data_IF_338216460777
#
_entry.id   IF_338216460777
#
_cell.length_a   1.000
_cell.length_b   1.000
_cell.length_c   1.000
_cell.angle_alpha   90.00
_cell.angle_beta   90.00
_cell.angle_gamma   90.00
#
_symmetry.space_group_name_H-M   'P 1'
#
loop_
_entity.id
_entity.type
_entity.pdbx_description
1 polymer ?
#
# COMPACT_ATOMS: atom_id res chain seq x y z
N UNK A 1 -7.28 27.52 -16.11
CA UNK A 1 -8.43 26.95 -16.83
C UNK A 1 -7.94 25.78 -17.55
N UNK A 2 -8.64 25.01 -16.85
CA UNK A 2 -7.93 23.28 -17.06
C UNK A 2 -8.22 22.98 -18.39
N UNK A 3 -6.77 22.56 -19.23
CA UNK A 3 -6.50 21.87 -20.58
C UNK A 3 -7.23 21.19 -21.02
N UNK A 4 -8.75 21.33 -20.62
CA UNK A 4 -9.73 19.78 -21.08
C UNK A 4 -9.40 19.31 -22.41
N UNK A 5 -8.81 18.68 -23.27
CA UNK A 5 -8.30 18.26 -24.28
C UNK A 5 -7.13 17.41 -24.84
N UNK A 6 -6.74 17.45 -25.93
CA UNK A 6 -5.61 16.79 -26.83
C UNK A 6 -4.16 16.81 -26.37
N UNK A 7 -3.80 18.08 -25.06
CA UNK A 7 -2.84 18.90 -24.98
C UNK A 7 -2.03 19.09 -23.17
N UNK A 8 -3.16 17.78 -22.27
CA UNK A 8 -2.68 17.30 -21.31
C UNK A 8 -1.34 16.66 -20.97
N UNK A 9 -0.57 17.95 -20.11
CA UNK A 9 0.70 17.00 -19.75
C UNK A 9 1.17 16.63 -18.24
N UNK A 10 1.98 15.16 -18.61
CA UNK A 10 1.98 14.35 -17.49
C UNK A 10 2.99 14.40 -16.84
N UNK A 11 3.11 14.51 -15.52
CA UNK A 11 4.12 13.83 -14.76
C UNK A 11 4.38 12.70 -14.23
N UNK A 12 5.71 11.83 -14.66
CA UNK A 12 5.55 10.65 -14.24
C UNK A 12 6.33 10.31 -13.82
N UNK A 13 6.27 10.11 -12.07
CA UNK A 13 7.14 9.56 -10.99
C UNK A 13 7.16 8.63 -10.88
N UNK A 14 8.55 7.76 -11.26
CA UNK A 14 8.83 6.43 -11.26
C UNK A 14 9.43 6.07 -10.00
N UNK A 15 8.82 4.74 -9.09
CA UNK A 15 10.01 4.62 -7.79
C UNK A 15 10.86 3.42 -8.44
N UNK A 16 11.83 3.15 -8.75
CA UNK A 16 12.17 1.92 -9.35
C UNK A 16 12.56 0.77 -8.47
N UNK A 17 12.70 1.15 -7.40
CA UNK A 17 12.83 -0.21 -6.30
C UNK A 17 12.01 -0.70 -5.88
N UNK A 18 10.52 -0.01 -5.79
CA UNK A 18 9.41 -0.38 -5.60
C UNK A 18 9.02 -1.58 -6.16
N UNK A 19 8.32 -2.89 -5.52
CA UNK A 19 8.40 -4.34 -5.17
C UNK A 19 10.01 -4.80 -5.53
N UNK A 20 11.34 -4.28 -5.33
CA UNK A 20 12.35 -5.22 -5.35
C UNK A 20 12.61 -4.92 -7.00
N UNK A 21 12.14 -3.70 -7.82
CA UNK A 21 12.88 -3.21 -8.10
C UNK A 21 11.79 -4.36 -9.77
N UNK A 22 10.94 -4.08 -9.51
CA UNK A 22 10.04 -4.30 -11.11
C UNK A 22 9.17 -3.48 -11.33
N UNK A 23 9.05 -2.60 -10.45
CA UNK A 23 8.73 -0.82 -10.50
C UNK A 23 9.10 -0.51 -11.64
N UNK A 24 10.22 -0.36 -11.47
CA UNK A 24 11.97 -0.28 -13.49
C UNK A 24 10.80 -0.40 -14.44
N UNK A 25 10.90 -1.72 -14.56
CA UNK A 25 9.94 -2.44 -15.87
C UNK A 25 8.41 -2.13 -16.11
N UNK A 26 8.08 -2.18 -14.94
CA UNK A 26 6.95 -1.68 -15.06
C UNK A 26 6.40 0.19 -15.64
N UNK A 27 7.32 0.39 -15.35
CA UNK A 27 7.37 1.95 -15.48
C UNK A 27 7.85 2.37 -17.08
N UNK A 28 9.00 1.82 -17.53
CA UNK A 28 9.47 1.55 -18.95
C UNK A 28 8.04 1.13 -19.75
N UNK A 29 7.63 -0.13 -19.60
CA UNK A 29 6.56 -0.54 -20.34
C UNK A 29 5.60 1.25 -20.44
N UNK A 30 4.99 1.70 -19.12
CA UNK A 30 4.41 2.33 -19.30
C UNK A 30 4.72 4.05 -20.29
N UNK A 31 6.20 4.16 -19.96
CA UNK A 31 6.61 5.29 -20.95
C UNK A 31 6.82 5.23 -22.09
N UNK A 32 7.08 4.10 -22.70
CA UNK A 32 6.80 3.33 -24.24
C UNK A 32 5.38 3.39 -24.58
N UNK A 33 4.87 2.98 -23.86
CA UNK A 33 3.00 3.13 -24.71
C UNK A 33 2.49 5.17 -24.63
N UNK A 34 3.24 5.63 -23.86
CA UNK A 34 3.03 6.69 -23.42
C UNK A 34 3.35 7.86 -24.82
N UNK A 35 5.43 7.07 -25.37
CA UNK A 35 5.15 7.66 -25.84
C UNK A 35 4.95 7.17 -27.20
N UNK A 36 4.82 6.20 -27.92
CA UNK A 36 3.89 5.98 -28.92
C UNK A 36 2.52 6.35 -29.19
N UNK A 37 1.43 6.88 -28.30
CA UNK A 37 0.86 7.65 -28.38
C UNK A 37 0.39 9.22 -28.56
N UNK A 38 1.75 9.35 -28.94
CA UNK A 38 2.20 11.10 -28.51
C UNK A 38 1.71 12.02 -27.34
N UNK A 39 1.79 11.09 -26.89
CA UNK A 39 1.89 11.94 -25.30
C UNK A 39 2.76 12.67 -24.48
N UNK A 40 2.21 13.96 -24.45
CA UNK A 40 3.32 14.96 -23.80
C UNK A 40 3.45 14.92 -22.52
N UNK A 41 4.53 13.97 -21.93
CA UNK A 41 5.14 13.69 -20.42
C UNK A 41 6.01 13.91 -19.86
N UNK A 42 6.94 14.16 -19.37
CA UNK A 42 8.15 14.06 -19.04
C UNK A 42 8.14 12.98 -17.62
N UNK A 43 9.38 12.58 -17.30
CA UNK A 43 9.63 10.94 -16.31
C UNK A 43 10.37 11.41 -15.56
N UNK A 44 10.15 11.36 -14.05
CA UNK A 44 11.57 11.27 -13.24
C UNK A 44 11.28 10.09 -11.99
N UNK A 45 12.82 9.94 -11.61
CA UNK A 45 13.28 8.58 -11.28
C UNK A 45 13.52 9.13 -9.83
N UNK A 46 13.11 8.03 -8.42
CA UNK A 46 13.28 8.83 -7.17
C UNK A 46 14.35 7.33 -7.27
N UNK A 47 15.20 8.43 -5.82
CA UNK A 47 16.06 8.21 -5.74
C UNK A 47 16.72 7.91 -4.20
N UNK A 48 15.66 8.00 -3.28
CA UNK A 48 15.96 7.87 -2.03
C UNK A 48 13.78 8.67 -1.49
N UNK A 49 13.46 8.07 -0.02
CA UNK A 49 12.35 8.34 0.72
C UNK A 49 12.38 9.49 0.56
N UNK A 50 11.30 10.43 0.37
CA UNK A 50 11.00 11.56 0.54
C UNK A 50 10.76 12.40 -0.98
N UNK A 51 11.68 11.67 -1.91
CA UNK A 51 12.07 12.42 -3.14
C UNK A 51 10.81 12.60 -3.98
N UNK A 52 9.70 11.79 -3.86
CA UNK A 52 8.69 12.21 -4.43
C UNK A 52 7.80 13.23 -4.49
N UNK A 53 8.03 13.34 -3.10
CA UNK A 53 7.37 14.86 -2.31
C UNK A 53 8.15 16.46 -2.99
N UNK A 54 9.66 15.88 -2.77
CA UNK A 54 9.84 17.30 -3.32
C UNK A 54 10.39 17.07 -4.60
N UNK A 55 9.68 16.43 -5.99
CA UNK A 55 9.87 15.94 -7.13
C UNK A 55 8.21 16.80 -7.67
N UNK A 56 7.10 16.67 -6.69
CA UNK A 56 5.89 17.33 -7.17
C UNK A 56 5.97 18.77 -6.63
N UNK A 57 6.83 19.01 -5.44
CA UNK A 57 6.49 20.50 -5.29
C UNK A 57 7.02 21.44 -6.29
N UNK A 58 8.53 21.04 -6.45
CA UNK A 58 9.46 21.59 -7.72
C UNK A 58 9.01 21.48 -8.95
N UNK A 59 7.93 20.57 -9.26
CA UNK A 59 7.79 20.65 -10.87
C UNK A 59 6.20 20.56 -11.16
N UNK A 60 5.29 19.94 -10.07
CA UNK A 60 4.45 19.99 -10.99
C UNK A 60 3.23 20.93 -10.99
N UNK A 61 3.53 22.36 -10.61
CA UNK A 61 2.72 23.18 -11.41
C UNK A 61 2.56 23.79 -13.00
N UNK A 62 3.67 22.78 -13.52
CA UNK A 62 3.46 22.67 -14.94
C UNK A 62 2.34 21.29 -15.89
N UNK A 63 2.18 20.94 -15.02
CA UNK A 63 1.10 19.64 -15.51
C UNK A 63 0.19 19.33 -14.60
N UNK A 64 -0.96 18.92 -15.67
CA UNK A 64 -2.31 18.97 -15.41
C UNK A 64 -2.57 17.04 -14.77
N UNK A 65 -1.64 16.56 -14.91
CA UNK A 65 -1.81 15.15 -14.11
C UNK A 65 -0.42 14.55 -13.61
N UNK A 66 -0.48 14.23 -12.32
CA UNK A 66 0.95 13.33 -11.74
C UNK A 66 0.49 11.88 -11.77
N UNK A 67 1.36 11.31 -12.53
CA UNK A 67 1.12 9.30 -12.55
C UNK A 67 2.02 9.37 -11.59
N UNK A 68 1.48 8.09 -10.51
CA UNK A 68 2.56 7.37 -9.76
C UNK A 68 2.78 6.13 -10.10
N UNK A 69 3.82 6.05 -10.68
CA UNK A 69 4.65 4.41 -11.00
C UNK A 69 4.69 3.88 -9.36
N UNK A 70 4.29 3.21 -8.80
CA UNK A 70 5.00 2.89 -7.39
C UNK A 70 4.42 2.00 -6.65
N UNK A 71 4.16 1.76 -5.22
CA UNK A 71 3.64 1.87 -4.02
C UNK A 71 2.79 2.47 -3.18
N UNK A 72 2.12 1.95 -2.42
CA UNK A 72 1.29 3.06 -1.06
C UNK A 72 2.50 4.23 -0.75
N UNK A 73 3.74 3.90 -0.10
CA UNK A 73 4.74 4.94 0.28
C UNK A 73 5.00 6.04 -0.34
N UNK A 74 5.25 5.43 -1.88
CA UNK A 74 5.63 6.53 -2.75
C UNK A 74 4.14 7.87 -3.31
N UNK A 75 2.85 6.52 -3.05
CA UNK A 75 1.90 7.14 -3.49
C UNK A 75 1.54 8.35 -2.21
N UNK A 76 1.96 8.12 -1.33
CA UNK A 76 1.62 9.16 -0.04
C UNK A 76 2.89 10.16 -0.25
N UNK A 77 3.78 9.93 -0.67
CA UNK A 77 5.06 11.18 -0.54
C UNK A 77 4.25 11.95 -1.88
N UNK A 78 3.65 11.50 -2.78
CA UNK A 78 2.98 12.54 -4.09
C UNK A 78 1.85 13.21 -2.98
N UNK A 79 1.30 12.36 -2.79
CA UNK A 79 -0.10 13.39 -2.23
C UNK A 79 0.39 14.38 -1.44
N UNK A 80 1.19 14.28 -0.40
CA UNK A 80 1.70 14.96 0.41
C UNK A 80 2.19 16.50 -0.09
N UNK A 81 3.00 16.19 -1.36
CA UNK A 81 3.64 17.10 -2.78
C UNK A 81 2.18 17.57 -3.28
N UNK A 82 1.32 17.19 -4.00
CA UNK A 82 0.20 17.43 -4.46
C UNK A 82 -0.81 18.58 -3.27
N UNK A 83 -0.63 18.32 -1.96
CA UNK A 83 -1.47 19.16 -1.27
C UNK A 83 -1.04 20.24 -0.84
N UNK A 84 0.43 20.74 -0.86
CA UNK A 84 1.31 21.69 -1.37
C UNK A 84 1.89 22.42 -2.45
N UNK A 85 0.90 21.92 -3.43
CA UNK A 85 0.68 22.88 -4.66
C UNK A 85 -0.15 23.47 -4.92
N UNK A 86 -0.13 24.77 -5.11
CA UNK A 86 -1.22 25.52 -5.37
C UNK A 86 -2.51 25.46 -6.16
N UNK A 87 -2.21 24.26 -6.99
CA UNK A 87 -2.98 24.45 -8.15
C UNK A 87 -4.06 22.85 -7.94
N UNK A 88 -5.34 23.92 -7.97
CA UNK A 88 -6.38 22.98 -7.79
C UNK A 88 -6.81 22.28 -8.23
N UNK A 89 -6.19 22.42 -9.99
CA UNK A 89 -6.74 21.44 -11.06
C UNK A 89 -5.50 20.05 -11.05
N UNK A 90 -4.74 20.26 -10.70
CA UNK A 90 -3.89 18.53 -10.20
C UNK A 90 -4.70 17.16 -10.19
N UNK A 91 -4.41 16.25 -10.82
CA UNK A 91 -4.80 15.39 -10.90
C UNK A 91 -3.54 14.48 -10.71
N UNK A 92 -4.42 13.17 -9.45
CA UNK A 92 -3.62 11.79 -9.34
C UNK A 92 -4.14 10.97 -9.96
N UNK A 93 -2.89 10.31 -11.00
CA UNK A 93 -3.28 9.04 -11.31
C UNK A 93 -2.54 7.93 -11.13
N UNK A 94 -3.12 6.36 -11.05
CA UNK A 94 -1.66 5.44 -10.55
C UNK A 94 -1.25 4.79 -11.29
N UNK A 95 -0.36 4.04 -11.28
CA UNK A 95 -0.28 3.03 -12.36
C UNK A 95 0.43 2.03 -11.25
N UNK A 96 -0.16 1.03 -10.91
CA UNK A 96 0.23 0.16 -9.08
C UNK A 96 1.23 -0.86 -9.61
N UNK A 97 2.80 -0.31 -8.86
CA UNK A 97 3.70 -1.04 -8.55
C UNK A 97 4.29 -1.61 -7.47
N UNK A 98 3.34 -1.49 -6.70
CA UNK A 98 3.39 -2.06 -5.30
C UNK A 98 3.50 -2.94 -4.90
N UNK A 99 3.52 -3.56 -3.21
CA UNK A 99 3.20 -4.87 -3.18
C UNK A 99 1.93 -5.10 -2.55
N UNK A 100 1.57 -4.02 -1.87
CA UNK A 100 0.03 -4.14 -1.45
C UNK A 100 -0.51 -3.14 -2.20
N UNK A 101 -0.68 -1.97 -2.94
CA UNK A 101 -1.16 -0.57 -3.71
C UNK A 101 -2.95 -1.02 -3.61
N UNK A 102 -2.93 -0.37 -2.12
CA UNK A 102 -3.93 -0.15 -0.98
C UNK A 102 -4.66 1.00 -2.00
N UNK A 103 -3.82 2.04 -1.85
CA UNK A 103 -4.73 3.00 -2.36
C UNK A 103 -5.24 3.11 -3.67
N UNK A 104 -4.39 2.81 -4.48
CA UNK A 104 -5.00 2.47 -6.19
C UNK A 104 -6.14 1.28 -6.43
N UNK A 105 -5.90 -0.15 -5.50
CA UNK A 105 -7.04 -0.61 -5.26
C UNK A 105 -8.24 0.20 -4.84
N UNK A 106 -8.39 0.66 -3.62
CA UNK A 106 -10.06 0.96 -3.47
C UNK A 106 -9.71 1.99 -4.38
N UNK A 107 -9.13 2.71 -5.23
CA UNK A 107 -9.49 3.58 -6.61
C UNK A 107 -10.32 2.99 -7.82
N UNK A 108 -9.84 1.45 -7.39
CA UNK A 108 -10.65 0.49 -8.61
C UNK A 108 -9.67 0.08 -9.80
N UNK A 109 -8.58 0.27 -9.37
CA UNK A 109 -7.06 -0.09 -10.53
C UNK A 109 -7.17 -1.77 -9.82
N UNK A 110 -6.49 -2.58 -11.25
CA UNK A 110 -6.19 -3.29 -11.10
C UNK A 110 -4.29 -3.84 -11.39
N UNK A 111 -3.43 -4.24 -10.44
CA UNK A 111 -2.33 -4.63 -10.74
C UNK A 111 -1.97 -5.01 -11.64
N UNK A 112 -3.26 -6.24 -12.26
CA UNK A 112 -2.91 -7.72 -13.21
C UNK A 112 -3.29 -6.63 -14.53
N UNK A 113 -3.73 -6.05 -14.37
CA UNK A 113 -3.95 -4.99 -15.55
C UNK A 113 -3.84 -3.58 -16.29
N UNK A 114 -2.78 -3.88 -17.02
CA UNK A 114 -1.75 -2.51 -17.13
C UNK A 114 -2.63 -1.70 -18.38
N UNK A 115 -3.37 -2.57 -19.45
CA UNK A 115 -4.26 -1.71 -20.26
C UNK A 115 -5.50 -0.98 -19.74
N UNK A 116 -5.58 -1.49 -18.25
CA UNK A 116 -6.53 -0.75 -17.52
C UNK A 116 -6.18 0.77 -17.26
N UNK A 117 -5.05 0.68 -16.28
CA UNK A 117 -4.28 1.38 -15.52
C UNK A 117 -3.93 2.94 -17.01
N UNK A 118 -3.10 2.48 -17.98
CA UNK A 118 -3.11 2.97 -19.04
C UNK A 118 -4.43 3.56 -19.64
N UNK A 119 -5.06 3.34 -19.83
CA UNK A 119 -6.60 3.41 -20.28
C UNK A 119 -7.25 4.78 -19.13
N UNK A 120 -7.22 4.48 -18.16
CA UNK A 120 -7.53 5.29 -16.84
C UNK A 120 -6.49 6.69 -16.45
N UNK A 121 -5.45 6.46 -17.02
CA UNK A 121 -4.64 7.50 -16.50
C UNK A 121 -4.63 8.19 -17.63
N UNK A 122 -4.93 7.83 -19.34
CA UNK A 122 -5.68 8.83 -20.74
C UNK A 122 -7.03 9.21 -20.30
N UNK A 123 -7.62 8.67 -19.63
CA UNK A 123 -9.20 8.76 -19.75
C UNK A 123 -9.42 10.05 -19.09
N UNK A 124 -10.60 10.97 -18.98
CA UNK A 124 -11.75 11.91 -18.39
C UNK A 124 -12.14 11.10 -16.30
N UNK A 125 -12.43 10.21 -16.56
CA UNK A 125 -12.96 10.27 -15.12
C UNK A 125 -12.23 10.76 -13.97
N UNK A 126 -13.02 11.14 -13.29
CA UNK A 126 -12.04 11.68 -12.12
C UNK A 126 -13.24 11.70 -10.96
N UNK A 127 -12.60 11.27 -9.68
CA UNK A 127 -13.61 11.47 -8.25
C UNK A 127 -12.75 12.10 -7.54
N UNK A 128 -13.08 12.89 -7.03
CA UNK A 128 -12.71 13.86 -5.97
C UNK A 128 -12.62 12.88 -4.33
N UNK A 129 -11.38 12.91 -3.94
CA UNK A 129 -11.66 11.84 -2.20
C UNK A 129 -11.04 12.84 -1.38
N UNK A 130 -11.57 12.71 -0.37
CA UNK A 130 -11.28 13.19 1.28
C UNK A 130 -9.85 12.44 1.71
N UNK A 131 -8.72 13.02 2.60
CA UNK A 131 -7.55 13.21 3.38
C UNK A 131 -8.05 12.64 4.88
N UNK A 132 -7.18 11.67 5.28
CA UNK A 132 -6.83 12.08 6.66
C UNK A 132 -5.86 13.06 6.95
N UNK A 133 -6.00 14.51 7.58
CA UNK A 133 -4.76 15.36 7.85
C UNK A 133 -4.65 14.70 9.54
N UNK A 134 -3.23 14.53 9.61
CA UNK A 134 -2.29 14.49 11.07
C UNK A 134 -1.25 15.51 10.60
N UNK A 135 -1.12 15.88 11.75
CA UNK A 135 -0.19 17.34 12.01
C UNK A 135 -0.05 18.12 10.75
N UNK A 136 0.77 18.19 10.26
CA UNK A 136 1.00 18.92 8.88
C UNK A 136 1.10 18.26 7.33
N UNK A 137 0.46 16.76 7.63
CA UNK A 137 0.76 15.93 6.65
C UNK A 137 -1.00 14.98 6.59
N UNK A 138 -0.91 14.27 5.31
CA UNK A 138 -2.00 13.45 4.77
C UNK A 138 -1.75 12.12 4.58
N UNK A 139 -2.94 11.45 4.84
CA UNK A 139 -2.87 10.09 4.68
C UNK A 139 -4.20 9.75 3.36
N UNK A 140 -4.63 8.99 3.01
CA UNK A 140 -5.22 8.47 1.72
C UNK A 140 -6.22 7.57 2.33
N UNK A 141 -5.61 6.38 2.89
CA UNK A 141 -6.24 5.12 3.38
C UNK A 141 -6.62 4.83 4.61
N UNK A 142 -5.88 4.86 5.64
CA UNK A 142 -5.63 4.55 7.04
C UNK A 142 -4.40 5.17 7.93
N UNK A 143 -5.33 5.27 9.31
CA UNK A 143 -4.16 5.82 10.13
C UNK A 143 -4.33 5.27 11.73
N UNK A 144 -3.94 3.67 11.73
CA UNK A 144 -3.86 2.70 12.61
C UNK A 144 -2.73 2.87 13.91
N UNK A 145 -3.12 2.74 14.91
CA UNK A 145 -2.81 2.52 16.27
C UNK A 145 -2.63 0.82 16.68
N UNK A 146 -1.31 0.45 16.88
CA UNK A 146 -1.42 -0.79 17.95
C UNK A 146 -1.04 -2.29 17.02
N UNK A 147 -1.19 -3.52 17.26
CA UNK A 147 -0.86 -4.48 17.30
C UNK A 147 -0.66 -4.68 15.44
N UNK A 148 -1.66 -4.00 14.54
CA UNK A 148 -1.34 -4.04 13.06
C UNK A 148 -0.13 -2.86 12.90
N UNK A 149 0.21 -2.32 13.53
CA UNK A 149 1.51 -1.36 12.76
C UNK A 149 3.17 -2.28 13.15
N UNK A 150 2.56 -3.27 14.72
CA UNK A 150 3.16 -4.01 14.91
C UNK A 150 3.77 -5.08 14.01
N UNK A 151 2.78 -5.64 13.50
CA UNK A 151 2.62 -6.39 12.41
C UNK A 151 3.16 -5.85 11.01
N UNK A 152 3.01 -4.85 10.55
CA UNK A 152 3.39 -3.84 9.59
C UNK A 152 4.85 -4.05 9.88
N UNK A 153 5.70 -3.43 10.90
CA UNK A 153 6.97 -3.45 10.67
C UNK A 153 7.59 -4.81 10.68
N UNK A 154 7.03 -5.99 11.28
CA UNK A 154 7.38 -7.27 10.93
C UNK A 154 7.31 -7.83 10.03
N UNK A 155 6.65 -7.41 8.91
CA UNK A 155 6.67 -7.77 7.29
C UNK A 155 7.19 -6.89 6.81
N UNK A 156 7.73 -5.90 6.98
CA UNK A 156 8.70 -5.09 5.97
C UNK A 156 10.40 -5.78 6.43
N UNK A 157 10.52 -6.18 7.93
CA UNK A 157 11.91 -6.70 8.10
C UNK A 157 11.99 -7.77 7.42
N UNK A 158 10.94 -8.59 6.91
CA UNK A 158 10.61 -10.05 5.79
C UNK A 158 10.78 -10.04 4.70
N UNK A 159 10.71 -8.53 4.18
CA UNK A 159 10.29 -8.14 2.54
C UNK A 159 11.00 -9.55 1.28
N UNK A 160 11.57 -10.34 1.90
CA UNK A 160 12.43 -11.28 0.99
C UNK A 160 11.10 -12.41 1.11
N UNK A 161 10.33 -12.59 1.55
CA UNK A 161 9.10 -13.45 1.93
C UNK A 161 8.09 -13.11 1.18
N UNK A 162 7.12 -13.88 0.29
CA UNK A 162 6.00 -13.31 -0.60
C UNK A 162 5.42 -13.08 0.86
N UNK A 163 3.64 -13.01 0.63
CA UNK A 163 2.46 -12.61 1.09
C UNK A 163 2.33 -14.01 2.43
N UNK A 164 2.64 -15.00 2.22
CA UNK A 164 3.30 -15.78 3.57
C UNK A 164 3.02 -15.49 4.88
N UNK A 165 4.57 -14.52 5.01
CA UNK A 165 5.24 -13.83 5.84
C UNK A 165 4.56 -12.84 6.47
N UNK A 166 3.81 -11.84 5.77
CA UNK A 166 2.94 -10.82 6.58
C UNK A 166 1.71 -11.93 7.64
N UNK A 167 1.40 -12.79 6.71
CA UNK A 167 0.56 -13.84 7.28
C UNK A 167 1.08 -14.25 8.90
N UNK A 168 2.34 -14.81 8.54
CA UNK A 168 3.20 -15.64 9.46
C UNK A 168 4.09 -14.91 10.66
N UNK A 169 4.20 -13.25 10.05
CA UNK A 169 4.34 -12.27 11.14
C UNK A 169 3.47 -12.09 11.71
N UNK A 170 2.22 -11.84 10.81
CA UNK A 170 0.89 -11.35 11.78
C UNK A 170 0.38 -12.66 12.92
N UNK A 171 0.46 -13.60 12.40
CA UNK A 171 0.55 -15.15 13.32
C UNK A 171 1.36 -15.11 14.59
N UNK A 172 2.28 -15.19 14.56
CA UNK A 172 3.65 -15.16 15.28
C UNK A 172 3.46 -14.02 16.64
N UNK A 173 3.23 -12.69 16.04
CA UNK A 173 3.50 -11.91 16.55
C UNK A 173 1.71 -11.56 17.94
N UNK A 174 0.58 -12.04 16.55
CA UNK A 174 -0.54 -12.01 17.63
C UNK A 174 -0.52 -12.91 18.71
N UNK A 175 0.21 -14.45 18.59
CA UNK A 175 0.37 -15.18 19.14
C UNK A 175 1.14 -14.73 20.76
N UNK A 176 2.76 -14.14 20.44
CA UNK A 176 3.37 -13.82 21.35
C UNK A 176 3.04 -12.40 22.47
N UNK A 177 2.38 -11.52 21.22
CA UNK A 177 2.22 -10.34 21.67
C UNK A 177 0.57 -10.18 21.91
N UNK A 178 0.25 -10.83 22.04
CA UNK A 178 -1.23 -11.32 22.40
C UNK A 178 -2.13 -10.10 24.07
N UNK A 179 -1.20 -10.06 24.88
CA UNK A 179 -1.22 -9.64 26.01
C UNK A 179 -0.97 -7.80 25.97
N UNK A 180 0.09 -7.88 24.63
CA UNK A 180 0.42 -6.41 24.53
C UNK A 180 -1.09 -4.92 23.81
N UNK A 181 -1.08 -4.38 25.21
CA UNK A 181 -2.24 -3.22 24.38
C UNK A 181 -1.37 -1.77 24.74
N UNK A 182 -1.95 -1.42 24.53
CA UNK A 182 -1.50 0.24 23.90
C UNK A 182 -2.57 1.13 24.85
N UNK A 183 -2.18 1.94 26.13
CA UNK A 183 -3.16 2.73 26.68
C UNK A 183 -3.11 4.54 25.57
N UNK A 184 -4.39 4.34 25.34
CA UNK A 184 -4.19 5.57 24.04
C UNK A 184 -5.65 6.20 25.05
N UNK A 185 -5.85 7.85 24.79
CA UNK A 185 -6.75 8.57 25.30
C UNK A 185 -7.32 9.19 23.59
N UNK A 186 -8.64 8.43 23.13
CA UNK A 186 -9.23 9.73 22.00
C UNK A 186 -9.95 10.83 22.44
N UNK A 187 -10.17 12.18 22.18
CA UNK A 187 -10.91 12.87 22.32
C UNK A 187 -11.47 13.56 20.77
N UNK A 188 -12.94 12.74 20.54
CA UNK A 188 -13.38 13.01 19.01
C UNK A 188 -15.18 13.32 19.25
N UNK A 189 -15.78 14.35 18.34
CA UNK A 189 -17.25 14.51 18.35
C UNK A 189 -17.79 14.58 19.64
N UNK A 190 -17.42 15.37 20.84
CA UNK A 190 -17.67 15.90 21.91
C UNK A 190 -17.30 14.30 23.10
N UNK A 191 -17.06 13.31 22.83
CA UNK A 191 -16.82 12.04 23.42
C UNK A 191 -15.47 11.86 24.00
N UNK A 192 -15.07 11.10 25.13
CA UNK A 192 -13.59 11.06 25.47
C UNK A 192 -13.47 9.59 25.37
N UNK A 193 -12.45 8.84 24.79
CA UNK A 193 -12.03 7.58 25.11
C UNK A 193 -10.99 7.26 25.69
N UNK A 194 -10.51 7.11 27.25
CA UNK A 194 -9.21 6.59 27.91
C UNK A 194 -9.16 5.11 28.27
N UNK A 195 -8.75 4.35 27.85
CA UNK A 195 -8.62 2.93 27.99
C UNK A 195 -7.50 2.07 26.78
N UNK A 196 -7.15 0.91 27.18
CA UNK A 196 -6.14 0.43 26.68
C UNK A 196 -7.12 -0.67 25.61
N UNK A 197 -6.28 -0.56 24.56
CA UNK A 197 -6.95 -0.76 23.02
C UNK A 197 -5.31 -1.95 22.49
N UNK A 198 -6.23 -2.93 21.89
CA UNK A 198 -5.33 -3.90 21.48
C UNK A 198 -4.91 -3.15 19.78
N UNK A 199 -6.37 -2.66 19.36
CA UNK A 199 -5.87 -1.99 17.71
C UNK A 199 -6.99 -0.68 18.05
N UNK A 200 -6.44 0.25 17.02
CA UNK A 200 -7.57 1.35 16.88
C UNK A 200 -6.65 1.77 15.40
N UNK A 201 -8.07 1.98 14.81
CA UNK A 201 -7.55 2.08 12.96
C UNK A 201 -8.82 3.68 12.69
N UNK A 202 -8.33 4.58 12.00
CA UNK A 202 -9.47 5.73 11.91
C UNK A 202 -8.78 5.39 9.95
N UNK A 203 -9.97 5.07 9.09
CA UNK A 203 -10.03 4.24 8.06
C UNK A 203 -10.61 5.35 6.91
N UNK A 204 -9.93 5.86 6.28
CA UNK A 204 -10.79 6.99 5.39
C UNK A 204 -11.20 6.04 3.57
N UNK A 205 -10.20 4.61 3.59
CA UNK A 205 -10.95 3.49 3.25
C UNK A 205 -11.08 2.05 3.80
N UNK A 206 -12.12 1.31 3.00
CA UNK A 206 -12.40 -0.01 3.41
C UNK A 206 -11.61 -0.46 3.87
N UNK A 207 -10.49 -0.53 2.90
CA UNK A 207 -9.93 -1.86 2.63
C UNK A 207 -8.16 -1.36 2.97
N UNK A 208 -7.63 -2.08 4.11
CA UNK A 208 -6.23 -1.96 3.31
C UNK A 208 -5.42 -3.41 3.76
N UNK A 209 -4.45 -3.83 3.32
CA UNK A 209 -3.47 -4.85 3.83
C UNK A 209 -3.81 -5.54 2.67
N UNK A 210 -4.82 -5.45 1.62
CA UNK A 210 -5.11 -5.80 0.01
C UNK A 210 -6.39 -6.63 0.51
N UNK A 211 -6.66 -7.21 1.75
CA UNK A 211 -8.32 -7.73 1.61
C UNK A 211 -8.67 -7.12 3.33
N UNK A 212 -8.43 -6.59 4.02
CA UNK A 212 -8.99 -6.86 5.45
C UNK A 212 -9.62 -5.28 5.61
N UNK A 213 -11.21 -5.75 6.05
CA UNK A 213 -11.65 -4.36 5.84
C UNK A 213 -12.16 -4.64 7.25
N UNK A 214 -11.70 -3.60 8.02
CA UNK A 214 -10.95 -2.92 9.30
C UNK A 214 -12.62 -1.86 9.45
N UNK A 215 -13.11 -0.94 8.66
CA UNK A 215 -14.25 -0.29 8.39
C UNK A 215 -14.77 -0.35 7.16
N UNK A 216 -15.38 -1.39 7.55
CA UNK A 216 -16.34 -1.93 6.01
C UNK A 216 -17.42 -1.07 5.40
N UNK A 217 -17.98 0.38 6.12
CA UNK A 217 -18.74 1.35 5.70
C UNK A 217 -17.95 2.83 5.69
N UNK A 218 -16.52 2.60 5.27
CA UNK A 218 -15.45 3.74 5.17
C UNK A 218 -16.13 3.99 4.15
N UNK A 219 -16.10 5.05 3.58
CA UNK A 219 -16.46 5.74 2.03
C UNK A 219 -14.98 7.04 1.71
N UNK A 220 -14.42 7.27 0.85
CA UNK A 220 -13.24 8.14 0.59
C UNK A 220 -14.01 9.58 0.11
N UNK A 221 -15.37 9.86 0.28
CA UNK A 221 -15.93 10.73 -0.44
C UNK A 221 -17.01 11.70 0.53
N UNK A 222 -17.43 11.30 1.46
CA UNK A 222 -18.51 11.46 2.49
C UNK A 222 -18.18 12.90 3.51
N UNK A 223 -17.02 13.02 3.44
CA UNK A 223 -16.52 13.94 4.80
C UNK A 223 -16.46 13.11 6.14
N UNK A 224 -16.37 12.29 6.07
CA UNK A 224 -16.14 11.49 7.24
C UNK A 224 -15.52 10.38 7.46
N UNK A 225 -14.63 9.98 8.81
CA UNK A 225 -13.56 8.71 8.69
C UNK A 225 -14.02 7.58 10.02
N UNK A 226 -14.22 6.52 9.24
CA UNK A 226 -14.08 5.53 10.22
C UNK A 226 -13.75 5.05 10.92
N UNK A 227 -13.81 5.12 12.27
CA UNK A 227 -12.59 4.85 13.31
C UNK A 227 -13.38 3.75 14.01
N UNK A 228 -12.77 2.66 13.89
CA UNK A 228 -12.93 1.17 14.84
C UNK A 228 -11.75 0.67 16.16
N UNK A 229 -12.22 0.68 17.18
CA UNK A 229 -11.46 0.11 18.16
C UNK A 229 -11.82 -1.00 18.46
N UNK A 230 -10.57 -1.69 18.61
CA UNK A 230 -10.29 -3.22 19.41
C UNK A 230 -9.92 -3.34 20.27
N UNK A 231 -10.60 -3.79 21.96
CA UNK A 231 -10.10 -3.17 23.15
C UNK A 231 -9.30 -5.00 23.34
N UNK A 232 -9.99 -6.09 23.08
CA UNK A 232 -9.10 -7.31 23.66
C UNK A 232 -9.36 -8.36 23.00
N UNK A 233 -9.30 -9.39 22.50
CA UNK A 233 -9.19 -10.73 22.36
C UNK A 233 -8.49 -11.78 23.39
N UNK A 234 -9.62 -12.59 23.74
CA UNK A 234 -9.15 -13.54 25.25
C UNK A 234 -8.03 -14.29 24.59
N UNK A 235 -7.86 -15.02 23.46
CA UNK A 235 -7.29 -15.90 23.39
C UNK A 235 -6.80 -15.92 21.22
N UNK A 236 -5.97 -16.92 21.26
CA UNK A 236 -5.38 -16.66 19.87
C UNK A 236 -5.84 -17.64 19.05
N UNK A 237 -7.41 -18.03 19.31
CA UNK A 237 -8.17 -18.54 18.40
C UNK A 237 -9.17 -17.62 18.08
N UNK A 238 -9.78 -16.92 18.75
CA UNK A 238 -10.24 -15.29 18.82
C UNK A 238 -9.55 -14.38 18.30
N UNK A 239 -8.23 -14.27 18.31
CA UNK A 239 -7.59 -13.49 17.42
C UNK A 239 -7.61 -14.19 15.76
N UNK A 240 -7.69 -15.37 15.47
CA UNK A 240 -7.66 -15.72 13.97
C UNK A 240 -9.07 -15.69 13.82
N UNK A 241 -9.91 -15.91 14.21
CA UNK A 241 -11.36 -15.66 14.09
C UNK A 241 -11.53 -14.29 13.86
N UNK A 242 -11.13 -13.25 14.33
CA UNK A 242 -11.28 -11.93 14.12
C UNK A 242 -10.36 -11.47 12.85
N UNK A 243 -9.43 -11.98 13.10
CA UNK A 243 -8.70 -11.67 11.39
C UNK A 243 -8.91 -12.16 10.31
N UNK A 244 -9.92 -13.58 10.49
CA UNK A 244 -10.47 -14.04 8.89
C UNK A 244 -11.94 -13.35 9.10
N UNK A 245 -12.87 -12.63 9.91
CA UNK A 245 -13.56 -12.12 10.14
C UNK A 245 -13.68 -10.51 9.62
N UNK A 246 -12.30 -9.86 9.62
CA UNK A 246 -11.74 -8.55 9.36
C UNK A 246 -11.43 -8.47 8.05
N UNK A 247 -10.99 -9.86 7.19
CA UNK A 247 -10.94 -10.23 5.52
C UNK A 247 -12.39 -10.32 4.94
N UNK A 248 -13.65 -10.74 5.60
CA UNK A 248 -14.90 -10.71 5.43
C UNK A 248 -15.57 -9.52 5.94
N UNK A 249 -15.50 -8.51 6.35
CA UNK A 249 -15.70 -7.14 7.07
C UNK A 249 -17.05 -7.57 7.64
N UNK A 250 -16.66 -9.01 8.44
CA UNK A 250 -17.99 -9.53 9.82
C UNK A 250 -17.57 -9.60 10.96
N UNK A 251 -16.51 -8.52 11.69
CA UNK A 251 -15.59 -8.54 12.65
C UNK A 251 -16.83 -7.60 13.32
N UNK A 252 -18.14 -6.78 13.25
CA UNK A 252 -18.95 -6.40 13.78
C UNK A 252 -19.53 -7.06 14.97
N UNK A 253 -19.65 -7.92 14.69
CA UNK A 253 -20.09 -8.48 15.61
C UNK A 253 -20.03 -9.11 16.71
N UNK A 254 -18.68 -8.45 17.12
CA UNK A 254 -17.91 -8.96 18.53
C UNK A 254 -18.26 -6.98 19.69
N UNK A 255 -18.84 -7.92 20.50
CA UNK A 255 -18.65 -6.94 21.47
C UNK A 255 -17.56 -6.12 22.06
N UNK A 256 -16.27 -6.49 21.37
CA UNK A 256 -15.02 -5.65 22.09
C UNK A 256 -14.89 -5.04 20.58
N UNK A 257 -15.59 -4.84 19.82
CA UNK A 257 -15.16 -4.00 18.31
C UNK A 257 -16.12 -2.92 18.74
N UNK A 258 -15.96 -1.37 18.40
CA UNK A 258 -16.26 -0.09 18.43
C UNK A 258 -16.39 0.64 17.39
N UNK A 259 -17.40 0.77 16.48
CA UNK A 259 -17.20 1.59 15.14
C UNK A 259 -17.71 3.02 15.32
N UNK A 260 -16.84 3.99 15.35
CA UNK A 260 -17.28 5.26 15.31
C UNK A 260 -17.42 6.63 14.09
N UNK A 261 -18.11 7.13 13.95
CA UNK A 261 -17.54 8.31 12.68
C UNK A 261 -17.55 9.38 12.91
N UNK A 262 -15.91 9.65 12.64
CA UNK A 262 -15.61 10.69 13.21
C UNK A 262 -15.07 11.99 12.06
N UNK A 263 -15.08 13.12 12.40
CA UNK A 263 -14.27 14.10 11.45
C UNK A 263 -13.23 14.73 12.06
N UNK A 264 -13.15 14.85 13.58
CA UNK A 264 -12.00 15.43 13.89
C UNK A 264 -11.46 14.38 14.98
N UNK A 265 -10.62 14.31 15.48
CA UNK A 265 -10.30 13.28 16.71
C UNK A 265 -8.78 13.97 17.33
N UNK A 266 -8.21 14.03 18.38
CA UNK A 266 -7.57 14.08 19.02
C UNK A 266 -6.87 12.75 19.98
N UNK A 267 -5.56 12.58 19.18
CA UNK A 267 -4.65 10.93 20.20
C UNK A 267 -4.09 11.59 20.89
N UNK A 268 -3.83 11.01 22.33
CA UNK A 268 -2.85 10.75 23.29
C UNK A 268 -2.26 9.80 23.30
N UNK A 269 -1.24 8.98 23.20
CA UNK A 269 -0.10 8.66 23.63
C UNK A 269 -0.15 7.70 25.08
N UNK A 270 -0.79 7.34 25.73
CA UNK A 270 -0.16 7.40 26.94
C UNK A 270 0.88 6.19 27.31
N UNK A 271 0.66 5.42 26.61
CA UNK A 271 2.22 4.34 26.50
C UNK A 271 3.25 4.33 25.14
N UNK A 272 3.81 4.28 25.28
CA UNK A 272 4.94 3.79 24.08
C UNK A 272 4.19 3.10 23.25
N UNK A 273 3.55 3.88 21.84
CA UNK A 273 2.70 3.09 20.66
C UNK A 273 3.15 2.73 19.40
N UNK A 274 3.30 1.44 18.19
CA UNK A 274 3.51 1.34 17.25
C UNK A 274 2.23 2.31 16.37
N UNK A 275 2.60 3.21 15.36
CA UNK A 275 1.21 3.90 14.60
C UNK A 275 1.51 3.31 12.96
N UNK A 276 0.87 2.94 12.40
CA UNK A 276 0.75 2.96 10.70
C UNK A 276 0.06 4.36 10.37
N UNK A 277 0.51 4.78 9.29
CA UNK A 277 -0.02 5.46 8.28
C UNK A 277 0.33 4.91 7.02
N UNK A 278 -0.93 4.93 6.02
CA UNK A 278 -0.93 4.33 4.67
C UNK A 278 0.32 3.16 4.86
N UNK A 279 0.05 2.26 5.73
CA UNK A 279 0.99 1.18 5.78
C UNK A 279 2.84 1.69 6.04
N UNK A 280 3.13 2.43 6.14
CA UNK A 280 4.42 3.06 6.80
C UNK A 280 4.13 2.96 8.47
N UNK A 281 5.30 2.36 9.04
CA UNK A 281 5.10 2.56 10.58
C UNK A 281 6.19 3.32 11.23
N UNK A 282 5.39 4.08 12.51
CA UNK A 282 6.35 4.55 13.05
C UNK A 282 6.27 4.46 14.64
N UNK A 283 7.43 4.76 15.32
CA UNK A 283 7.33 4.24 16.85
C UNK A 283 7.08 5.87 17.78
N UNK A 284 5.65 6.04 18.21
CA UNK A 284 5.63 7.42 19.02
C UNK A 284 5.44 7.60 20.55
N UNK A 285 6.31 7.80 21.14
CA UNK A 285 6.72 8.04 22.71
C UNK A 285 5.50 8.17 23.55
N UNK A 286 5.26 8.04 24.72
CA UNK A 286 4.33 8.44 25.60
C UNK A 286 4.19 9.50 26.04
N UNK A 287 3.00 10.17 25.67
CA UNK A 287 2.67 11.72 25.59
C UNK A 287 2.41 12.17 24.32
N UNK A 288 2.83 11.32 23.74
CA UNK A 288 2.74 12.13 21.79
C UNK A 288 1.37 12.72 22.10
N UNK A 289 1.00 13.54 21.48
CA UNK A 289 -0.67 13.92 21.13
C UNK A 289 -0.25 13.87 19.63
N UNK A 290 -1.77 13.68 18.94
CA UNK A 290 -1.42 14.08 17.39
C UNK A 290 -3.25 14.66 16.53
N UNK A 291 -3.32 15.68 16.60
CA UNK A 291 -4.78 15.87 15.98
C UNK A 291 -4.36 15.55 14.31
N UNK A 292 -6.19 14.99 14.25
CA UNK A 292 -6.83 13.84 13.56
C UNK A 292 -7.44 14.56 12.61
N UNK A 293 -8.04 14.88 11.39
CA UNK A 293 -9.39 15.11 10.69
C UNK A 293 -8.79 14.78 9.41
N UNK A 294 -10.92 14.98 9.01
CA UNK A 294 -10.86 14.88 7.25
C UNK A 294 -10.88 15.99 7.04
N UNK A 295 -10.25 16.31 5.97
CA UNK A 295 -10.29 17.00 4.57
C UNK A 295 -11.05 16.84 3.60
N UNK A 296 -12.26 17.41 3.36
CA UNK A 296 -13.30 16.61 2.35
C UNK A 296 -12.77 16.90 1.15
N UNK A 297 -13.14 16.07 0.19
CA UNK A 297 -12.95 16.73 -1.46
C UNK A 297 -11.24 17.23 -1.94
N UNK A 298 -10.25 16.51 -1.15
CA UNK A 298 -8.82 17.35 -0.96
C UNK A 298 -8.35 17.28 -1.98
N UNK A 299 -8.44 15.74 -2.57
CA UNK A 299 -7.43 15.24 -3.71
C UNK A 299 -8.33 14.81 -5.13
N UNK A 300 -8.12 14.92 -6.34
CA UNK A 300 -8.90 14.57 -7.40
C UNK A 300 -7.49 13.49 -7.84
N UNK A 301 -8.57 12.50 -7.75
CA UNK A 301 -8.03 11.00 -8.92
C UNK A 301 -8.83 10.65 -9.73
N UNK A 302 -7.93 10.22 -11.26
CA UNK A 302 -8.02 9.69 -12.12
C UNK A 302 -8.42 8.21 -11.70
N UNK A 303 -9.74 7.73 -12.09
CA UNK A 303 -10.14 6.15 -12.02
C UNK A 303 -11.18 5.65 -13.14
N UNK A 304 -10.70 4.42 -13.08
CA UNK A 304 -11.32 3.71 -13.98
C UNK A 304 -12.91 4.16 -14.02
N UNK A 305 -13.44 4.10 -15.74
CA UNK A 305 -14.86 4.35 -15.56
C UNK A 305 -15.78 3.49 -15.18
N UNK A 306 -15.19 2.13 -15.49
CA UNK A 306 -15.89 1.26 -14.51
C UNK A 306 -16.60 1.18 -13.20
N UNK A 307 -15.60 1.60 -12.24
CA UNK A 307 -15.03 2.22 -10.87
C UNK A 307 -16.70 3.02 -10.85
N UNK A 308 -17.39 3.89 -11.17
CA UNK A 308 -18.32 4.69 -10.99
C UNK A 308 -19.54 4.08 -11.06
N UNK A 309 -19.59 2.91 -11.59
CA UNK A 309 -20.79 1.55 -11.21
C UNK A 309 -20.65 0.48 -10.09
N UNK A 310 -19.62 0.39 -10.04
CA UNK A 310 -18.82 -0.68 -9.25
C UNK A 310 -19.39 -0.37 -7.33
N UNK A 311 -20.58 -1.15 -7.38
CA UNK A 311 -20.74 -0.81 -5.70
C UNK A 311 -19.86 -1.47 -4.92
N UNK A 312 -19.12 -2.34 -5.00
CA UNK A 312 -17.47 -2.64 -4.41
C UNK A 312 -16.55 -1.72 -4.09
N UNK A 313 -16.92 -0.78 -4.84
CA UNK A 313 -15.76 0.74 -4.56
C UNK A 313 -16.39 1.65 -2.77
N UNK A 314 -15.82 2.18 -2.30
CA UNK A 314 -16.07 2.98 -1.03
C UNK A 314 -15.91 4.37 -2.22
N UNK A 315 -17.40 4.72 -2.51
CA UNK A 315 -17.68 6.02 -3.03
C UNK A 315 -19.08 6.14 -2.61
N UNK A 316 -19.93 7.48 -2.17
CA UNK A 316 -21.15 7.58 -1.91
C UNK A 316 -21.33 7.85 -3.51
N UNK A 317 -22.43 7.72 -4.22
CA UNK A 317 -23.07 8.19 -5.14
C UNK A 317 -23.97 9.03 -5.31
N UNK A 318 -23.86 9.67 -6.45
CA UNK A 318 -25.36 10.86 -6.27
C UNK A 318 -26.51 10.87 -6.22
N UNK A 319 -26.88 9.32 -6.00
CA UNK A 319 -28.62 8.99 -5.45
C UNK A 319 -28.45 8.51 -4.41
N UNK A 320 -27.54 8.18 -3.49
CA UNK A 320 -27.73 7.99 -2.20
C UNK A 320 -27.77 9.00 -1.60
N UNK A 321 -29.17 8.93 -0.22
CA UNK A 321 -29.39 10.20 0.58
C UNK A 321 -28.31 10.40 1.31
N UNK A 322 -27.97 11.70 1.22
CA UNK A 322 -26.84 11.78 2.75
C UNK A 322 -27.80 11.73 3.98
N UNK A 323 -28.33 10.42 4.45
CA UNK A 323 -28.30 10.26 5.99
C UNK A 323 -28.19 10.83 6.58
N UNK A 324 -28.16 11.80 7.46
CA UNK A 324 -27.81 12.12 8.70
C UNK A 324 -27.53 11.70 9.82
N UNK A 325 -26.31 11.79 10.33
CA UNK A 325 -25.15 10.95 11.48
C UNK A 325 -26.15 10.30 12.39
N UNK A 326 -26.66 9.13 12.33
CA UNK A 326 -27.48 8.13 13.00
C UNK A 326 -26.01 6.90 13.37
N UNK A 327 -25.41 6.84 14.38
CA UNK A 327 -25.18 6.09 14.50
C UNK A 327 -25.94 4.48 15.10
N UNK A 328 -25.20 3.88 13.56
CA UNK A 328 -25.89 2.52 13.50
C UNK A 328 -24.93 1.65 14.58
N UNK A 329 -25.44 1.03 15.69
CA UNK A 329 -24.83 0.48 16.57
C UNK A 329 -25.38 -0.84 15.91
N UNK A 330 -25.15 -1.68 15.08
CA UNK A 330 -25.19 -2.94 14.24
C UNK A 330 -25.60 -3.95 15.55
N UNK A 331 -27.18 -4.11 15.96
CA UNK A 331 -27.35 -4.97 17.06
C UNK A 331 -27.00 -6.37 16.53
N UNK A 332 -26.63 -6.57 17.35
CA UNK A 332 -26.59 -8.49 17.33
C UNK A 332 -27.12 -9.17 16.89
N UNK A 333 -27.47 -9.91 15.60
CA UNK A 333 -28.63 -10.74 14.99
C UNK A 333 -28.60 -11.98 15.76
N UNK A 334 -30.05 -11.88 16.03
CA UNK A 334 -30.13 -13.34 16.37
C UNK A 334 -29.42 -14.87 15.65
N UNK A 335 -29.56 -16.05 15.87
CA UNK A 335 -28.54 -16.89 15.16
C UNK A 335 -27.57 -17.19 15.01
N UNK A 336 -26.66 -16.14 15.66
CA UNK A 336 -24.75 -15.77 15.40
C UNK A 336 -24.21 -17.49 16.19
N UNK A 337 -24.56 -18.03 16.94
CA UNK A 337 -23.88 -19.17 17.81
C UNK A 337 -23.94 -20.23 16.54
N UNK A 338 -24.89 -20.51 15.80
CA UNK A 338 -24.85 -21.66 14.62
C UNK A 338 -23.86 -20.84 13.21
N UNK A 339 -23.69 -19.77 12.93
CA UNK A 339 -22.61 -19.37 11.77
C UNK A 339 -21.20 -19.05 12.47
N UNK A 340 -21.57 -18.28 13.65
CA UNK A 340 -20.12 -19.00 14.35
C UNK A 340 -19.21 -20.48 14.38
N UNK A 341 -20.16 -21.40 14.59
CA UNK A 341 -19.60 -22.87 14.74
C UNK A 341 -18.86 -23.23 13.09
N UNK A 342 -19.62 -22.71 11.94
CA UNK A 342 -20.17 -23.32 10.57
C UNK A 342 -18.85 -22.41 10.74
N UNK A 343 -18.41 -21.35 10.86
CA UNK A 343 -17.36 -20.84 10.58
C UNK A 343 -16.21 -20.63 11.02
N UNK A 344 -16.40 -21.51 12.45
CA UNK A 344 -15.09 -22.30 12.73
C UNK A 344 -14.55 -23.39 12.24
N UNK A 345 -15.44 -24.20 11.58
CA UNK A 345 -15.50 -25.31 10.86
C UNK A 345 -14.32 -24.93 9.58
N UNK A 346 -15.54 -24.15 9.03
CA UNK A 346 -14.50 -23.94 7.78
C UNK A 346 -13.29 -23.24 7.90
N UNK A 347 -12.89 -22.26 9.09
CA UNK A 347 -11.32 -21.49 9.06
C UNK A 347 -10.45 -22.79 9.60
N UNK A 348 -11.15 -23.65 10.81
CA UNK A 348 -10.44 -25.31 10.64
C UNK A 348 -9.78 -26.00 9.73
N UNK A 349 -10.85 -26.26 8.78
CA UNK A 349 -10.62 -26.92 7.67
C UNK A 349 -9.45 -26.16 6.54
N UNK A 350 -9.84 -25.57 6.10
CA UNK A 350 -8.68 -23.72 5.44
C UNK A 350 -7.70 -23.69 6.25
N UNK A 351 -7.27 -24.05 7.39
CA UNK A 351 -6.04 -23.85 7.87
C UNK A 351 -5.58 -24.81 8.01
N UNK A 352 -6.12 -26.28 8.10
CA UNK A 352 -5.52 -27.63 7.88
C UNK A 352 -4.98 -27.31 6.44
N UNK A 353 -5.80 -26.98 5.80
CA UNK A 353 -5.77 -27.37 4.19
C UNK A 353 -4.44 -26.10 3.65
N UNK A 354 -4.27 -25.20 4.72
CA UNK A 354 -3.18 -24.10 4.37
C UNK A 354 -2.25 -24.50 4.89
N UNK A 355 -1.67 -25.54 6.13
CA UNK A 355 -0.94 -25.92 6.99
C UNK A 355 -0.33 -27.34 5.65
N UNK A 356 -1.02 -27.63 5.23
CA UNK A 356 -0.78 -29.06 4.10
C UNK A 356 0.08 -28.66 2.83
N UNK A 357 -0.43 -27.91 2.36
CA UNK A 357 0.10 -26.45 1.25
C UNK A 357 1.18 -25.75 1.58
N UNK A 358 1.74 -24.93 2.92
CA UNK A 358 2.80 -24.59 3.61
C UNK A 358 3.96 -25.61 3.37
N UNK A 359 3.71 -26.93 3.91
CA UNK A 359 4.27 -28.53 4.04
C UNK A 359 4.81 -28.27 2.39
N UNK A 360 4.04 -28.38 1.64
CA UNK A 360 4.35 -28.22 0.22
C UNK A 360 5.30 -27.13 -0.65
N UNK A 361 4.77 -26.05 -0.20
CA UNK A 361 4.99 -25.06 -0.35
C UNK A 361 6.73 -25.14 -0.17
N UNK A 362 7.04 -25.44 1.15
CA UNK A 362 8.73 -25.17 1.53
C UNK A 362 9.86 -26.45 0.93
N UNK A 363 8.81 -27.62 0.57
CA UNK A 363 9.61 -28.33 -0.43
C UNK A 363 9.40 -27.72 -1.61
N UNK A 364 8.84 -27.37 -2.04
CA UNK A 364 9.00 -26.73 -3.62
C UNK A 364 9.85 -25.25 -3.35
N UNK A 365 10.08 -24.59 -2.57
CA UNK A 365 11.04 -23.38 -2.53
C UNK A 365 12.72 -24.10 -1.68
N UNK A 366 12.56 -24.82 -1.61
CA UNK A 366 13.63 -25.99 -1.32
C UNK A 366 14.40 -26.14 -2.70
N UNK A 367 13.54 -26.88 -3.38
CA UNK A 367 14.08 -27.09 -5.48
C UNK A 367 13.99 -26.15 -5.67
N UNK A 368 13.52 -24.86 -5.99
CA UNK A 368 13.87 -23.76 -6.31
C UNK A 368 14.92 -22.94 -5.58
N UNK A 369 15.48 -23.28 -4.73
CA UNK A 369 16.69 -22.63 -4.59
C UNK A 369 17.75 -23.25 -4.85
N UNK A 370 17.70 -24.37 -4.85
CA UNK A 370 19.02 -25.62 -5.07
C UNK A 370 19.03 -25.30 -6.49
N UNK A 371 17.70 -25.32 -7.62
CA UNK A 371 18.04 -24.68 -8.71
C UNK A 371 18.73 -23.64 -9.16
N UNK A 372 17.86 -22.44 -8.48
CA UNK A 372 18.89 -21.04 -8.50
C UNK A 372 20.23 -20.67 -8.39
N UNK A 373 20.78 -21.31 -7.06
CA UNK A 373 22.11 -21.81 -6.75
C UNK A 373 23.50 -22.59 -7.93
N UNK A 374 22.56 -24.22 -8.54
CA UNK A 374 22.95 -24.38 -9.72
C UNK A 374 22.85 -23.09 -10.82
N UNK A 375 22.21 -22.63 -11.00
CA UNK A 375 21.78 -21.59 -12.08
C UNK A 375 22.88 -20.34 -11.91
N UNK A 376 22.96 -19.78 -11.08
CA UNK A 376 24.14 -18.62 -10.28
C UNK A 376 25.65 -19.24 -10.41
N UNK A 377 25.46 -20.86 -10.20
CA UNK A 377 27.22 -21.02 -10.09
C UNK A 377 27.47 -21.84 -11.69
N UNK A 378 26.46 -22.13 -12.59
CA UNK A 378 27.00 -22.08 -13.85
C UNK A 378 27.23 -20.37 -14.33
N UNK A 379 26.37 -19.79 -14.11
CA UNK A 379 26.63 -18.05 -14.49
C UNK A 379 28.08 -17.38 -14.30
N UNK A 380 28.82 -17.91 -12.86
CA UNK A 380 30.11 -17.59 -12.70
C UNK A 380 30.99 -18.61 -13.17
N UNK A 381 30.66 -19.99 -13.43
CA UNK A 381 31.70 -20.49 -14.32
C UNK A 381 31.86 -19.53 -15.71
N UNK A 382 30.98 -19.50 -16.18
CA UNK A 382 31.00 -18.58 -17.76
C UNK A 382 31.71 -17.23 -17.65
N UNK A 383 30.99 -16.36 -16.20
CA UNK A 383 32.19 -15.18 -16.62
C UNK A 383 33.30 -15.21 -16.33
N UNK A 384 33.55 -16.38 -15.62
CA UNK A 384 35.10 -16.46 -15.33
C UNK A 384 35.45 -17.09 -16.30
N UNK A 385 35.24 -17.67 -17.66
CA UNK A 385 35.97 -18.66 -18.54
C UNK A 385 35.48 -17.39 -19.83
N UNK A 386 34.67 -16.06 -19.33
CA UNK A 386 34.72 -15.49 -20.77
C UNK A 386 36.23 -14.25 -20.55
N UNK A 387 36.04 -13.80 -19.32
CA UNK A 387 37.26 -13.52 -18.77
C UNK A 387 38.80 -14.05 -19.03
N UNK A 388 38.77 -15.42 -18.84
CA UNK A 388 40.05 -16.48 -19.30
C UNK A 388 40.09 -15.82 -21.07
N UNK A 389 38.93 -15.73 -21.21
CA UNK A 389 38.89 -16.08 -22.77
C UNK A 389 39.71 -14.41 -23.19
N UNK A 390 38.96 -13.38 -22.76
CA UNK A 390 39.74 -11.97 -23.10
C UNK A 390 40.72 -11.65 -22.77
N UNK A 391 41.01 -11.78 -21.63
CA UNK A 391 42.58 -11.74 -21.17
C UNK A 391 43.66 -12.88 -22.01
N UNK A 392 43.57 -13.54 -22.88
CA UNK A 392 44.52 -14.35 -23.48
C UNK A 392 44.19 -13.80 -25.02
N UNK A 393 43.01 -13.66 -25.43
CA UNK A 393 42.96 -12.15 -26.58
C UNK A 393 43.74 -11.29 -26.60
N UNK A 394 43.81 -10.45 -25.25
CA UNK A 394 44.55 -9.19 -25.22
C UNK A 394 45.97 -9.51 -25.11
N UNK A 395 46.56 -10.88 -24.58
CA UNK A 395 47.97 -10.83 -24.42
C UNK A 395 48.41 -11.36 -25.89
N UNK A 396 47.54 -12.08 -26.54
CA UNK A 396 47.96 -12.22 -28.38
C UNK A 396 48.18 -10.96 -28.95
N UNK A 397 47.22 -9.95 -28.52
CA UNK A 397 46.96 -8.90 -29.44
C UNK A 397 48.39 -8.03 -28.96
N UNK A 398 48.86 -8.11 -27.30
CA UNK A 398 49.99 -7.13 -27.41
C UNK A 398 51.26 -7.61 -27.95
N UNK A 399 51.52 -9.41 -27.94
CA UNK A 399 52.21 -9.77 -28.74
C UNK A 399 52.12 -9.42 -30.03
N UNK A 400 51.03 -9.32 -30.93
CA UNK A 400 51.19 -8.82 -32.29
C UNK A 400 51.58 -7.36 -32.47
N UNK A 401 51.45 -6.97 -31.47
CA UNK A 401 51.95 -5.01 -31.54
C UNK A 401 53.67 -4.82 -31.34
N UNK A 402 54.20 -6.08 -30.50
CA UNK A 402 55.00 -5.91 -30.05
C UNK A 402 55.91 -6.66 -31.51
N UNK A 403 56.05 -7.43 -32.36
CA UNK A 403 56.23 -7.89 -33.55
C UNK A 403 56.01 -7.29 -34.59
N UNK A 404 54.71 -6.10 -35.12
CA UNK A 404 55.02 -5.25 -35.85
C UNK A 404 55.65 -3.87 -35.61
N UNK A 405 55.87 -3.51 -34.30
CA UNK A 405 56.86 -2.67 -33.74
C UNK A 405 58.46 -3.04 -34.06
N UNK A 406 58.73 -4.40 -34.02
CA UNK A 406 59.72 -4.61 -34.61
C UNK A 406 59.61 -4.55 -36.01
N UNK A 407 59.14 -4.98 -36.53
CA UNK A 407 59.36 -5.02 -38.11
C UNK A 407 59.19 -3.74 -38.94
N UNK A 408 58.98 -2.77 -38.17
CA UNK A 408 58.29 -1.33 -38.60
C UNK A 408 60.16 -0.33 -37.85
N UNK A 409 60.70 -1.07 -37.25
CA UNK A 409 61.84 -0.30 -36.42
C UNK A 409 62.94 -0.90 -36.74
N UNK A 410 62.91 -2.34 -37.57
CA UNK A 410 64.37 -3.16 -38.42
C UNK A 410 64.47 -2.51 -40.07
N UNK A 411 64.01 -1.52 -40.20
CA UNK A 411 64.26 -1.12 -41.76
C UNK A 411 64.61 0.22 -41.68
#
# INVERSE_FOLDING_TARGET
MSRDGENRRYLVIVNPVSRGGKAQAEGMWLLNRLKRQNVNYEALFTERAGHAEEMVQKWAEDFDVVISVSGDGTANEIINGIMKVPSADLKLAMFPAGTADDFASNMGYDRKDKEQALKTILGRTCRTIDLIRYDDRYAAVSFGLGIDSEIADGAYKWKKFRIPAYFYSGLKKCFFNRRKRYHVRFDYEGQTFDDWVLISILCNAPVFGRYVKIHPEAKMNDGILGLTIGREVPNVYGLLLFAFACMGGRHGFSRKVSYHQVRKMRVECKSDTYVQIDGEVFKFGQGRVINLSVVPQALRVLVPEESLHNRKLPFVRKEEPREGTQLRLIPPREGITEELEELSKRVKNRLEHFLEATKEGRKLAKLDRKEARKREAEMQRRDKEEKRLADKAARMMKKEMKERERTINGN
#
